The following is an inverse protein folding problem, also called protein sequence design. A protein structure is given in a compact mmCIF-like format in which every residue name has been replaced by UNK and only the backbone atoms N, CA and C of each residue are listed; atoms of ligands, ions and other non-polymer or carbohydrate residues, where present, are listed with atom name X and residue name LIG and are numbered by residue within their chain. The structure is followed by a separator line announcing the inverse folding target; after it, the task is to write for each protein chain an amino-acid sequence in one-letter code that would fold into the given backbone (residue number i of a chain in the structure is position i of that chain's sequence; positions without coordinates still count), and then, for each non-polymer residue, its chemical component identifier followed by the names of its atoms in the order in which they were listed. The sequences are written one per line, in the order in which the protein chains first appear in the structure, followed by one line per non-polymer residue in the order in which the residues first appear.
data_IF_462332272988
#
_entry.id   IF_462332272988
#
_cell.length_a   1.000
_cell.length_b   1.000
_cell.length_c   1.000
_cell.angle_alpha   90.00
_cell.angle_beta   90.00
_cell.angle_gamma   90.00
#
_symmetry.space_group_name_H-M   'P 1'
#
loop_
_entity.id
_entity.type
_entity.pdbx_description
1 polymer ?
#
# COMPACT_ATOMS: atom_id res chain seq x y z
N UNK A 1 17.31 -16.09 2.35
CA UNK A 1 16.67 -15.37 3.00
C UNK A 1 16.95 -14.64 4.40
N UNK A 2 16.71 -13.56 4.34
CA UNK A 2 17.21 -12.79 5.79
C UNK A 2 16.75 -12.72 6.96
N UNK A 3 17.16 -12.99 8.47
CA UNK A 3 16.71 -12.99 9.59
C UNK A 3 15.62 -14.52 9.65
N UNK A 4 15.77 -15.32 8.28
CA UNK A 4 14.97 -16.51 8.49
C UNK A 4 13.17 -15.85 8.06
N UNK A 5 13.12 -15.04 7.24
CA UNK A 5 11.97 -14.45 6.76
C UNK A 5 12.05 -14.19 5.11
N UNK A 6 11.25 -14.44 4.31
CA UNK A 6 11.25 -14.13 3.24
C UNK A 6 11.01 -12.39 2.68
N UNK A 7 11.69 -12.44 1.10
CA UNK A 7 11.67 -10.97 1.14
C UNK A 7 10.49 -10.06 1.17
N UNK A 8 9.62 -11.09 0.59
CA UNK A 8 7.63 -10.53 0.69
C UNK A 8 7.80 -10.25 2.15
N UNK A 9 7.56 -10.77 3.01
CA UNK A 9 7.60 -10.73 4.65
C UNK A 9 8.06 -9.66 4.96
N UNK A 10 9.58 -9.16 5.05
CA UNK A 10 10.07 -7.92 5.42
C UNK A 10 9.57 -7.09 4.07
N UNK A 11 9.27 -7.37 3.35
CA UNK A 11 8.50 -5.67 2.46
C UNK A 11 7.40 -5.58 2.95
N UNK A 12 6.10 -6.66 3.10
CA UNK A 12 4.96 -6.53 4.01
C UNK A 12 5.36 -5.58 4.92
N UNK A 13 5.68 -6.33 5.79
CA UNK A 13 5.61 -5.75 7.56
C UNK A 13 6.37 -4.07 7.63
N UNK A 14 7.86 -3.61 6.48
CA UNK A 14 7.94 -2.47 6.66
C UNK A 14 7.49 -1.54 5.44
N UNK A 15 6.47 -2.07 4.95
CA UNK A 15 5.40 -1.13 3.88
C UNK A 15 4.76 -0.81 5.11
N UNK A 16 4.04 -1.63 6.35
CA UNK A 16 3.15 -1.19 7.30
C UNK A 16 3.99 -0.02 8.13
N UNK A 17 5.32 -0.18 8.33
CA UNK A 17 5.38 1.02 8.89
C UNK A 17 5.95 2.05 8.27
N UNK A 18 5.61 1.97 7.09
CA UNK A 18 5.98 3.37 6.15
C UNK A 18 4.63 4.34 6.47
N UNK A 19 3.97 3.71 6.73
CA UNK A 19 2.55 4.01 6.82
C UNK A 19 2.42 5.33 8.22
N UNK A 20 3.00 5.14 9.41
CA UNK A 20 2.75 5.54 10.10
C UNK A 20 4.25 6.49 10.37
N UNK A 21 4.04 7.85 10.21
CA UNK A 21 4.83 8.58 9.73
C UNK A 21 6.10 8.92 11.64
N UNK A 22 5.68 9.09 12.21
CA UNK A 22 5.97 8.90 13.91
C UNK A 22 6.95 7.48 14.12
N UNK A 23 7.06 6.82 13.03
CA UNK A 23 7.86 5.43 13.20
C UNK A 23 9.28 6.00 12.28
N UNK A 24 10.33 6.11 13.25
CA UNK A 24 11.34 6.69 12.21
C UNK A 24 12.40 5.15 11.55
N UNK A 25 12.87 4.57 12.98
CA UNK A 25 13.04 3.07 12.75
C UNK A 25 13.01 1.93 13.35
N UNK A 26 12.59 0.63 13.00
CA UNK A 26 12.15 -0.44 14.19
C UNK A 26 13.38 -1.49 14.00
N UNK A 27 13.79 -1.64 15.09
CA UNK A 27 14.90 -2.47 15.55
C UNK A 27 14.26 -4.04 15.17
N UNK A 28 14.98 -4.72 14.85
CA UNK A 28 14.83 -5.78 14.77
C UNK A 28 15.54 -7.05 16.07
N UNK A 29 15.20 -7.65 16.94
CA UNK A 29 16.20 -7.86 17.88
C UNK A 29 15.86 -9.21 18.23
N UNK A 30 16.21 -10.49 19.28
CA UNK A 30 15.88 -11.38 19.88
C UNK A 30 16.66 -12.63 18.72
N UNK A 31 15.99 -13.51 18.42
CA UNK A 31 16.64 -15.08 17.92
C UNK A 31 16.65 -14.84 16.97
N UNK A 32 15.81 -13.93 15.72
CA UNK A 32 16.25 -13.57 14.17
C UNK A 32 17.27 -12.47 14.13
N UNK A 33 17.46 -11.52 15.26
CA UNK A 33 18.47 -11.22 14.76
C UNK A 33 19.96 -11.41 15.02
N UNK A 34 20.00 -12.84 16.47
CA UNK A 34 21.10 -13.43 16.46
C UNK A 34 21.55 -14.29 15.47
N UNK A 35 20.49 -14.75 14.55
CA UNK A 35 20.46 -15.67 13.87
C UNK A 35 20.26 -17.45 14.32
N UNK A 36 19.89 -17.13 15.47
CA UNK A 36 19.74 -18.18 16.09
C UNK A 36 17.81 -18.91 16.51
N UNK A 37 17.28 -18.29 15.47
CA UNK A 37 15.64 -18.50 15.41
C UNK A 37 15.43 -19.68 14.84
N UNK A 38 14.33 -20.69 15.01
CA UNK A 38 13.49 -21.32 14.87
C UNK A 38 12.65 -20.90 13.10
N UNK A 39 11.79 -21.66 12.68
CA UNK A 39 10.95 -21.59 11.88
C UNK A 39 9.87 -20.83 12.30
N UNK A 40 9.34 -21.36 13.08
CA UNK A 40 8.17 -20.73 14.22
C UNK A 40 8.63 -19.60 15.19
N UNK A 41 9.33 -19.15 15.39
CA UNK A 41 10.16 -18.38 16.25
C UNK A 41 9.38 -16.62 15.84
N UNK A 42 8.76 -15.87 16.73
CA UNK A 42 8.62 -14.83 17.05
C UNK A 42 9.46 -13.81 15.84
N UNK A 43 8.77 -12.91 16.08
CA UNK A 43 9.38 -11.47 15.32
C UNK A 43 9.60 -10.41 16.34
N UNK A 44 10.78 -10.17 16.79
CA UNK A 44 10.69 -9.35 18.17
C UNK A 44 10.79 -8.24 17.54
N UNK A 45 10.48 -6.97 17.47
CA UNK A 45 10.51 -5.37 16.87
C UNK A 45 10.29 -4.31 17.75
N UNK A 46 11.50 -3.20 18.05
CA UNK A 46 11.00 -2.02 19.09
C UNK A 46 11.67 -1.22 17.72
N UNK A 47 10.13 -0.20 18.15
CA UNK A 47 9.92 1.04 17.03
C UNK A 47 10.67 2.02 18.04
N UNK A 48 11.54 2.99 17.50
CA UNK A 48 12.17 4.22 17.73
C UNK A 48 11.54 5.35 16.87
N UNK A 49 11.21 6.77 17.50
CA UNK A 49 10.57 7.74 16.80
C UNK A 49 9.89 8.85 17.82
N UNK A 50 9.75 9.57 16.99
CA UNK A 50 8.78 10.95 17.99
C UNK A 50 7.24 9.98 18.12
N UNK A 51 6.48 10.66 19.20
CA UNK A 51 5.35 10.88 19.72
C UNK A 51 4.81 9.13 19.23
N UNK A 52 5.29 8.71 19.16
CA UNK A 52 5.29 6.82 19.56
C UNK A 52 4.29 6.66 20.95
N UNK A 53 2.87 6.37 20.76
CA UNK A 53 1.76 6.26 22.22
C UNK A 53 1.50 4.71 22.15
N UNK A 54 1.32 4.07 23.22
CA UNK A 54 0.58 2.85 23.58
C UNK A 54 -0.35 2.37 22.40
N UNK A 55 -1.08 3.37 22.61
CA UNK A 55 -2.55 3.63 21.22
C UNK A 55 -2.17 3.52 19.95
N UNK A 56 -1.57 3.75 19.36
CA UNK A 56 -0.81 4.22 18.39
C UNK A 56 0.13 2.61 17.81
N UNK A 57 0.70 1.83 19.27
CA UNK A 57 1.66 0.71 18.93
C UNK A 57 0.34 -0.51 18.55
N UNK A 58 -0.48 -0.07 19.35
CA UNK A 58 -1.55 -1.25 19.24
C UNK A 58 -2.53 -1.13 17.97
N UNK A 59 -2.37 -0.16 17.31
CA UNK A 59 -2.95 0.06 16.20
C UNK A 59 -1.66 -0.42 15.25
N UNK A 60 -0.56 -0.13 15.05
CA UNK A 60 0.35 -0.92 14.14
C UNK A 60 0.44 -1.94 14.28
N UNK A 61 0.10 -3.03 15.58
CA UNK A 61 0.26 -4.05 15.83
C UNK A 61 -0.73 -5.22 15.32
N UNK A 62 -2.20 -4.19 15.22
CA UNK A 62 -2.96 -4.48 14.36
C UNK A 62 -3.05 -4.75 12.85
N UNK A 63 -2.36 -3.59 12.20
CA UNK A 63 -1.95 -4.02 10.98
C UNK A 63 -1.02 -4.91 10.25
N UNK A 64 0.00 -5.27 11.59
CA UNK A 64 0.67 -6.06 11.29
C UNK A 64 0.42 -7.71 11.47
N UNK A 65 -0.67 -8.26 12.56
CA UNK A 65 -1.74 -9.26 12.60
C UNK A 65 -2.52 -9.23 11.09
N UNK A 66 -2.96 -8.78 10.42
CA UNK A 66 -3.47 -8.28 9.55
C UNK A 66 -3.08 -8.64 8.17
N UNK A 67 -1.35 -8.74 8.29
CA UNK A 67 -0.93 -9.10 7.08
C UNK A 67 -0.96 -10.67 7.14
N UNK A 68 -1.45 -11.61 8.05
CA UNK A 68 -2.02 -13.01 7.94
C UNK A 68 -0.28 -13.85 8.00
N UNK A 69 0.53 -13.18 8.80
CA UNK A 69 2.01 -13.75 8.85
C UNK A 69 2.28 -15.07 9.45
N UNK A 70 2.65 -16.25 8.89
CA UNK A 70 2.37 -17.40 9.93
C UNK A 70 3.64 -17.18 11.24
N UNK A 71 3.52 -15.92 11.80
CA UNK A 71 4.29 -15.81 12.80
C UNK A 71 3.99 -15.01 13.80
N UNK A 72 3.78 -14.92 15.14
CA UNK A 72 4.04 -13.84 15.82
C UNK A 72 4.37 -12.28 15.64
N UNK A 73 4.48 -11.72 15.93
CA UNK A 73 5.07 -9.91 15.44
C UNK A 73 4.86 -9.87 17.44
N UNK A 74 6.21 -9.43 17.50
CA UNK A 74 6.08 -8.89 19.45
C UNK A 74 6.48 -7.37 19.44
N UNK A 75 5.50 -6.54 19.15
CA UNK A 75 5.93 -5.40 19.06
C UNK A 75 5.98 -3.79 20.76
N UNK A 76 6.90 -3.24 20.18
CA UNK A 76 7.36 -2.46 21.56
C UNK A 76 8.02 -1.44 21.39
N UNK A 77 7.35 -0.23 22.42
CA UNK A 77 8.19 1.43 22.04
C UNK A 77 9.26 1.23 22.90
N UNK A 78 10.39 1.17 21.83
CA UNK A 78 11.97 1.57 22.72
C UNK A 78 12.18 2.43 24.09
N UNK A 79 11.69 3.64 24.14
CA UNK A 79 11.69 4.83 24.86
C UNK A 79 10.75 4.17 26.42
N UNK A 80 9.22 3.19 26.14
CA UNK A 80 8.50 2.51 27.19
C UNK A 80 9.47 1.58 28.50
N UNK A 81 10.69 0.78 27.37
CA UNK A 81 11.10 -0.16 28.39
C UNK A 81 12.13 -0.05 29.57
N UNK A 82 11.21 -0.46 30.23
CA UNK A 82 11.37 0.07 31.23
C UNK A 82 12.77 -0.94 32.21
N UNK A 83 13.50 -1.87 31.45
CA UNK A 83 13.96 -2.70 31.89
C UNK A 83 15.56 -2.64 31.21
N UNK A 84 16.42 -2.08 31.93
CA UNK A 84 18.07 -1.72 31.86
C UNK A 84 18.46 -2.65 31.11
N UNK A 85 18.54 -4.30 30.98
CA UNK A 85 19.01 -5.42 30.47
C UNK A 85 18.67 -5.61 29.25
N UNK A 86 17.30 -5.25 28.82
CA UNK A 86 16.93 -5.47 27.62
C UNK A 86 16.65 -4.18 26.54
N UNK A 87 17.26 -3.13 27.40
CA UNK A 87 17.25 -2.06 26.08
C UNK A 87 19.07 -2.42 26.14
N UNK A 88 20.12 -2.52 26.39
CA UNK A 88 21.49 -2.54 26.63
C UNK A 88 21.41 -4.38 25.52
N UNK A 89 20.30 -5.24 25.59
CA UNK A 89 20.38 -5.92 24.79
C UNK A 89 19.78 -5.41 23.37
N UNK A 90 19.07 -5.18 23.01
CA UNK A 90 18.17 -4.13 21.61
C UNK A 90 19.56 -3.44 21.30
N UNK A 91 20.33 -2.96 21.90
CA UNK A 91 21.20 -2.26 21.42
C UNK A 91 22.83 -3.16 21.08
N UNK A 92 22.94 -3.92 21.65
CA UNK A 92 24.11 -4.80 21.30
C UNK A 92 23.58 -5.68 20.19
N UNK A 93 22.42 -6.34 20.05
CA UNK A 93 22.44 -7.61 19.19
C UNK A 93 21.15 -7.22 17.79
N UNK A 94 20.64 -5.55 18.22
CA UNK A 94 19.51 -5.30 17.39
C UNK A 94 20.53 -4.94 16.22
N UNK A 95 19.32 -5.46 14.87
CA UNK A 95 19.62 -5.05 13.85
C UNK A 95 18.51 -4.26 13.33
N UNK A 96 18.78 -3.25 12.22
CA UNK A 96 17.81 -2.51 11.32
C UNK A 96 17.03 -3.26 10.42
N UNK A 97 16.16 -2.87 11.03
CA UNK A 97 14.66 -3.92 10.32
C UNK A 97 14.11 -2.82 9.12
N UNK A 98 13.66 -2.10 9.70
CA UNK A 98 13.31 -0.73 9.00
C UNK A 98 13.98 0.52 9.63
N UNK A 99 14.45 1.57 8.59
CA UNK A 99 14.54 3.17 8.48
C UNK A 99 14.11 4.11 7.74
N UNK A 100 13.26 4.73 8.02
CA UNK A 100 12.75 6.05 7.32
C UNK A 100 13.45 6.54 6.84
N UNK A 101 13.54 6.74 5.26
CA UNK A 101 14.62 7.40 4.65
C UNK A 101 13.91 8.61 4.91
N UNK A 102 15.55 9.58 5.19
CA UNK A 102 14.71 10.88 5.72
C UNK A 102 14.94 11.47 4.48
N UNK A 103 15.64 11.35 3.58
CA UNK A 103 15.97 11.67 2.05
C UNK A 103 14.32 12.00 1.63
N UNK A 104 13.33 11.72 2.27
CA UNK A 104 12.00 11.89 1.30
C UNK A 104 11.38 13.17 2.31
N UNK A 105 11.43 13.64 3.89
CA UNK A 105 11.39 14.29 4.15
C UNK A 105 11.34 15.48 4.40
N UNK A 106 12.66 15.79 3.94
CA UNK A 106 13.10 17.05 3.40
C UNK A 106 13.51 17.07 1.81
N UNK A 107 12.43 17.50 1.17
CA UNK A 107 12.99 17.24 -0.39
C UNK A 107 14.37 17.60 -0.99
N UNK A 108 14.19 16.55 -1.67
CA UNK A 108 15.57 17.03 -2.75
C UNK A 108 15.89 18.64 -2.88
N UNK A 109 16.81 18.99 -2.70
CA UNK A 109 16.95 20.50 -3.55
C UNK A 109 16.13 20.93 -4.86
N UNK A 110 15.43 21.34 -4.81
CA UNK A 110 14.76 22.27 -6.09
C UNK A 110 13.44 21.51 -5.94
N UNK A 111 12.93 20.31 -5.33
CA UNK A 111 11.94 19.87 -5.44
C UNK A 111 11.15 20.38 -4.16
N UNK A 112 9.45 20.39 -5.00
CA UNK A 112 8.36 20.92 -3.78
C UNK A 112 7.52 20.08 -3.31
N UNK A 113 6.82 20.07 -2.01
CA UNK A 113 5.70 19.03 -1.63
C UNK A 113 4.49 19.64 -2.20
N UNK A 114 3.68 19.23 -2.72
CA UNK A 114 2.43 19.28 -2.84
C UNK A 114 1.47 18.21 -2.37
N UNK A 115 0.09 18.76 -2.05
CA UNK A 115 -1.12 17.74 -1.77
C UNK A 115 -1.48 16.73 -2.78
N UNK A 116 -1.30 15.78 -2.89
CA UNK A 116 -2.71 15.01 -4.16
C UNK A 116 -3.55 15.96 -4.82
N UNK A 117 -4.06 15.92 -4.20
CA UNK A 117 -5.38 16.73 -4.45
C UNK A 117 -5.01 18.51 -4.94
N UNK A 118 -4.30 18.86 -5.18
CA UNK A 118 -3.84 19.87 -6.16
C UNK A 118 -3.22 19.93 -7.24
N UNK A 119 -2.67 18.25 -7.71
CA UNK A 119 -2.46 18.05 -8.57
C UNK A 119 -3.20 17.00 -9.55
N UNK A 120 -4.15 16.29 -8.91
CA UNK A 120 -5.27 14.98 -9.50
C UNK A 120 -6.29 15.48 -8.81
N UNK A 121 -7.26 15.42 -9.73
CA UNK A 121 -9.25 15.05 -9.44
C UNK A 121 -9.00 14.02 -8.56
N UNK A 122 -9.10 13.34 -7.70
CA UNK A 122 -9.37 12.12 -6.59
C UNK A 122 -10.67 11.63 -7.41
N UNK A 123 -11.70 10.75 -7.86
CA UNK A 123 -12.82 9.93 -8.23
C UNK A 123 -12.67 8.69 -7.61
N UNK A 124 -13.53 8.42 -6.80
CA UNK A 124 -14.37 7.50 -6.02
C UNK A 124 -15.19 6.71 -7.61
N UNK A 125 -15.08 5.58 -7.66
CA UNK A 125 -15.55 4.62 -8.50
C UNK A 125 -17.18 4.50 -7.70
N UNK A 126 -17.87 3.83 -8.40
CA UNK A 126 -19.30 3.34 -7.83
C UNK A 126 -20.31 2.12 -8.11
N UNK A 127 -20.73 1.39 -7.54
CA UNK A 127 -21.46 0.16 -7.82
C UNK A 127 -22.57 0.13 -7.90
N UNK A 128 -23.38 0.13 -9.16
CA UNK A 128 -24.54 0.13 -9.44
C UNK A 128 -25.11 -0.54 -8.49
N UNK A 129 -26.82 -0.72 -7.90
CA UNK A 129 -27.29 -1.72 -7.47
C UNK A 129 -27.61 -2.88 -8.10
N UNK A 130 -26.66 -4.06 -7.45
CA UNK A 130 -26.41 -5.25 -7.31
C UNK A 130 -27.74 -5.86 -7.41
N UNK A 131 -29.07 -5.58 -7.18
CA UNK A 131 -30.32 -6.14 -7.41
C UNK A 131 -31.10 -5.46 -8.65
N UNK A 132 -30.93 -4.71 -8.74
CA UNK A 132 -31.27 -4.09 -10.45
C UNK A 132 -30.12 -4.74 -12.01
N UNK A 133 -30.56 -5.67 -11.81
CA UNK A 133 -30.03 -6.60 -13.57
C UNK A 133 -29.45 -5.94 -14.93
N UNK A 134 -30.80 -4.65 -14.68
CA UNK A 134 -31.04 -4.20 -15.71
C UNK A 134 -30.03 -2.94 -15.92
N UNK A 135 -28.93 -3.13 -15.18
CA UNK A 135 -27.32 -1.84 -14.68
C UNK A 135 -26.04 -2.81 -15.20
N UNK A 136 -26.53 -4.34 -14.97
CA UNK A 136 -25.68 -5.24 -15.92
C UNK A 136 -26.11 -5.78 -16.47
N UNK A 137 -24.64 -6.15 -17.76
CA UNK A 137 -24.45 -6.77 -18.34
C UNK A 137 -23.31 -7.81 -18.55
N UNK A 138 -24.66 -9.30 -17.93
CA UNK A 138 -24.30 -10.59 -17.65
C UNK A 138 -23.61 -10.72 -19.28
N UNK A 139 -24.24 -11.01 -20.30
CA UNK A 139 -23.85 -11.15 -21.58
C UNK A 139 -22.49 -11.00 -21.93
N UNK A 140 -21.91 -9.48 -21.66
CA UNK A 140 -20.68 -8.73 -22.12
C UNK A 140 -21.12 -8.31 -23.82
N UNK A 141 -22.48 -7.70 -23.70
CA UNK A 141 -22.93 -7.05 -25.39
C UNK A 141 -22.07 -5.96 -25.45
N UNK A 142 -21.93 -4.97 -24.33
CA UNK A 142 -21.66 -4.02 -24.43
C UNK A 142 -20.07 -4.29 -24.37
N UNK A 143 -19.17 -2.88 -24.32
CA UNK A 143 -17.51 -2.73 -23.96
C UNK A 143 -17.39 -1.59 -22.69
N UNK A 144 -18.42 -1.87 -22.02
CA UNK A 144 -18.76 -1.03 -20.67
C UNK A 144 -18.19 -1.43 -19.35
N UNK A 145 -16.80 -1.95 -19.72
CA UNK A 145 -15.73 -2.53 -18.39
C UNK A 145 -15.55 -1.93 -17.13
N UNK A 146 -16.26 -2.89 -15.87
CA UNK A 146 -16.18 -2.54 -14.26
C UNK A 146 -15.30 -3.25 -13.52
N UNK A 147 -14.57 -2.25 -13.60
CA UNK A 147 -13.75 -3.07 -12.32
C UNK A 147 -13.92 -3.07 -10.76
N UNK A 148 -13.54 -3.89 -9.82
CA UNK A 148 -13.43 -4.42 -8.59
C UNK A 148 -12.13 -4.65 -8.24
N UNK A 149 -11.47 -4.28 -7.16
CA UNK A 149 -10.24 -4.49 -6.30
C UNK A 149 -9.70 -5.88 -7.20
N UNK A 150 -10.23 -7.00 -7.72
CA UNK A 150 -9.52 -8.25 -7.62
C UNK A 150 -9.28 -8.48 -9.16
N UNK A 151 -9.93 -7.38 -9.85
CA UNK A 151 -9.54 -7.30 -11.37
C UNK A 151 -8.13 -6.77 -11.72
N UNK A 152 -7.47 -5.71 -10.53
CA UNK A 152 -6.52 -4.93 -10.50
C UNK A 152 -5.37 -5.92 -10.35
N UNK A 153 -5.87 -7.06 -10.20
CA UNK A 153 -4.66 -8.51 -9.94
C UNK A 153 -4.36 -9.12 -11.20
N UNK A 154 -5.27 -8.67 -12.15
CA UNK A 154 -5.14 -9.15 -13.61
C UNK A 154 -4.33 -8.35 -14.32
N UNK A 155 -3.63 -6.95 -14.46
CA UNK A 155 -3.51 -6.27 -14.68
C UNK A 155 -1.84 -6.85 -15.35
N UNK A 156 -1.60 -6.25 -16.62
CA UNK A 156 -0.36 -6.80 -17.70
C UNK A 156 -0.01 -5.28 -17.83
N UNK A 157 1.77 -5.51 -17.39
CA UNK A 157 2.49 -3.79 -17.78
C UNK A 157 1.85 -3.09 -16.49
N UNK A 158 1.27 -3.11 -15.33
CA UNK A 158 0.18 -2.59 -14.95
C UNK A 158 -0.99 -1.50 -15.63
N UNK A 159 -0.98 -2.44 -16.39
CA UNK A 159 -2.42 -1.44 -17.36
C UNK A 159 -3.29 -2.90 -17.34
N UNK A 160 -4.74 -2.64 -16.77
CA UNK A 160 -6.14 -2.98 -16.52
C UNK A 160 -6.79 -2.63 -18.06
N UNK A 161 -7.42 -4.03 -18.74
CA UNK A 161 -8.02 -3.43 -20.15
C UNK A 161 -9.16 -4.27 -20.20
N UNK A 162 -9.79 -5.47 -18.91
CA UNK A 162 -10.69 -6.21 -18.74
C UNK A 162 -11.52 -6.87 -16.93
N UNK A 163 -12.50 -7.02 -16.98
CA UNK A 163 -12.62 -7.38 -15.64
C UNK A 163 -13.61 -8.81 -16.08
N UNK A 164 -14.04 -9.29 -14.76
CA UNK A 164 -15.29 -10.47 -14.58
C UNK A 164 -16.64 -9.38 -15.04
N UNK A 165 -16.65 -8.46 -14.80
CA UNK A 165 -18.13 -7.77 -14.53
C UNK A 165 -18.28 -6.55 -15.50
N UNK A 166 -19.20 -6.32 -16.27
CA UNK A 166 -19.53 -5.05 -17.62
C UNK A 166 -20.86 -4.37 -16.74
N UNK A 167 -21.26 -3.54 -17.71
CA UNK A 167 -22.47 -2.35 -16.87
C UNK A 167 -23.09 -1.95 -18.19
N UNK A 168 -24.67 -2.51 -18.04
CA UNK A 168 -25.20 -2.13 -19.54
C UNK A 168 -24.79 -0.44 -19.08
N UNK A 169 -25.64 0.12 -21.00
CA UNK A 169 -25.49 1.42 -21.06
C UNK A 169 -26.35 1.84 -19.95
N UNK A 170 -27.19 1.61 -19.47
CA UNK A 170 -27.83 2.23 -17.96
C UNK A 170 -27.19 2.18 -16.89
N UNK A 171 -26.54 1.49 -16.50
CA UNK A 171 -25.49 1.06 -15.35
C UNK A 171 -24.24 2.43 -15.81
N UNK A 172 -24.06 1.96 -16.78
CA UNK A 172 -22.43 3.13 -17.59
C UNK A 172 -23.05 4.72 -17.64
N UNK A 173 -24.44 5.14 -18.03
CA UNK A 173 -24.94 6.23 -17.49
C UNK A 173 -25.01 7.37 -15.95
N UNK A 174 -25.06 6.23 -14.88
CA UNK A 174 -25.15 6.73 -13.73
C UNK A 174 -23.78 6.15 -13.30
N UNK A 175 -22.74 6.00 -13.81
CA UNK A 175 -21.37 6.22 -13.16
C UNK A 175 -20.59 6.62 -14.20
N UNK A 176 -19.38 7.19 -13.20
CA UNK A 176 -18.46 8.03 -13.65
C UNK A 176 -17.28 6.96 -15.08
N UNK A 177 -16.94 7.62 -15.46
CA UNK A 177 -16.32 7.26 -16.70
C UNK A 177 -14.80 7.51 -16.08
N UNK A 178 -14.21 6.52 -16.23
CA UNK A 178 -12.59 6.69 -15.86
C UNK A 178 -11.90 6.70 -17.44
N UNK A 179 -11.10 7.71 -17.63
CA UNK A 179 -10.27 7.84 -19.05
C UNK A 179 -9.53 6.97 -19.35
N UNK A 180 -8.73 6.32 -20.51
CA UNK A 180 -7.72 5.64 -20.63
C UNK A 180 -6.79 6.14 -19.91
N UNK A 181 -5.66 5.74 -19.59
CA UNK A 181 -4.53 6.14 -18.93
C UNK A 181 -4.46 6.95 -17.83
N UNK A 182 -5.87 6.74 -17.15
CA UNK A 182 -5.36 7.44 -15.61
C UNK A 182 -5.38 6.21 -15.05
N UNK A 183 -4.33 6.65 -13.69
CA UNK A 183 -3.97 5.67 -12.56
C UNK A 183 -4.92 5.18 -11.55
N UNK A 184 -5.26 4.37 -11.62
CA UNK A 184 -6.24 3.60 -10.44
C UNK A 184 -5.74 2.86 -9.17
N UNK A 185 -6.06 3.60 -8.22
CA UNK A 185 -5.37 3.12 -6.89
C UNK A 185 -6.66 2.00 -6.06
N UNK A 186 -6.55 1.18 -5.59
CA UNK A 186 -7.35 0.43 -4.40
C UNK A 186 -7.05 1.17 -3.17
N UNK A 187 -8.08 1.13 -2.19
CA UNK A 187 -7.62 1.79 -1.22
C UNK A 187 -8.45 1.18 0.07
N UNK A 188 -9.71 0.11 -0.13
CA UNK A 188 -9.97 -0.91 0.79
C UNK A 188 -9.41 -1.85 0.75
N UNK A 189 -9.12 -2.39 1.80
CA UNK A 189 -8.08 -3.86 2.21
C UNK A 189 -6.43 -3.66 1.57
N UNK A 190 -5.57 -4.12 2.60
CA UNK A 190 -4.34 -4.53 2.34
C UNK A 190 -3.48 -4.21 0.92
N UNK A 191 -3.10 -3.38 1.11
CA UNK A 191 -2.12 -3.05 -0.25
C UNK A 191 -2.35 -2.12 -1.06
N UNK A 192 -2.58 -0.93 -1.76
CA UNK A 192 -3.07 -0.23 -2.49
C UNK A 192 -2.33 -0.47 -3.61
N UNK A 193 -3.77 -1.37 -4.32
CA UNK A 193 -3.10 -1.83 -5.81
C UNK A 193 -2.94 -0.87 -7.08
N UNK A 194 -2.10 -0.65 -8.28
CA UNK A 194 -2.02 0.50 -8.83
C UNK A 194 -2.01 -0.40 -10.47
N UNK A 195 -2.67 0.36 -11.27
CA UNK A 195 -2.73 -0.32 -12.72
C UNK A 195 -3.46 0.98 -13.20
N UNK A 196 -3.14 1.39 -14.52
CA UNK A 196 -3.72 2.94 -15.54
C UNK A 196 -4.68 2.16 -16.54
N UNK A 197 -5.87 2.26 -16.80
CA UNK A 197 -7.19 1.62 -17.19
C UNK A 197 -6.65 2.01 -18.66
N UNK A 198 -6.14 0.78 -19.14
CA UNK A 198 -6.32 0.47 -20.74
C UNK A 198 -6.82 1.04 -22.02
N UNK A 199 -8.33 0.94 -21.81
CA UNK A 199 -9.34 2.20 -21.71
C UNK A 199 -10.19 2.94 -21.29
N UNK A 200 -11.38 3.26 -21.69
CA UNK A 200 -12.21 4.31 -20.65
C UNK A 200 -13.07 3.05 -19.95
N UNK A 201 -13.21 2.84 -18.74
CA UNK A 201 -13.87 2.23 -17.90
C UNK A 201 -15.08 2.62 -17.02
N UNK A 202 -14.88 1.73 -16.08
CA UNK A 202 -15.86 2.14 -14.89
C UNK A 202 -15.23 1.27 -13.62
N UNK A 203 -15.42 2.02 -12.35
CA UNK A 203 -14.63 1.54 -11.20
C UNK A 203 -15.80 1.30 -9.59
N UNK A 204 -15.77 0.22 -9.15
CA UNK A 204 -16.48 0.18 -7.82
C UNK A 204 -15.71 1.48 -6.74
N UNK A 205 -16.70 1.65 -5.74
CA UNK A 205 -16.36 2.44 -4.94
C UNK A 205 -14.73 2.24 -3.70
N UNK A 206 -14.27 1.41 -4.30
CA UNK A 206 -13.25 0.75 -3.56
C UNK A 206 -11.88 1.20 -4.39
N UNK A 207 -11.91 1.47 -5.30
CA UNK A 207 -10.88 2.36 -6.50
C UNK A 207 -11.19 3.71 -6.88
N UNK A 208 -9.99 4.31 -6.27
CA UNK A 208 -9.79 5.71 -6.89
C UNK A 208 -9.40 6.06 -8.05
N UNK A 209 -9.55 7.04 -8.99
CA UNK A 209 -8.94 6.97 -10.25
C UNK A 209 -8.60 8.51 -10.00
N UNK A 210 -7.04 8.98 -10.44
CA UNK A 210 -6.52 10.22 -10.05
C UNK A 210 -5.73 10.71 -11.63
N UNK A 211 -7.11 11.94 -11.76
CA UNK A 211 -6.78 11.94 -13.02
C UNK A 211 -5.74 13.21 -12.71
N UNK A 212 -4.89 13.27 -13.84
CA UNK A 212 -4.01 14.72 -13.51
C UNK A 212 -4.49 15.77 -14.17
N UNK A 213 -4.41 17.04 -13.54
CA UNK A 213 -4.79 18.32 -13.96
C UNK A 213 -3.92 19.30 -14.93
N UNK A 214 -2.52 18.53 -15.06
CA UNK A 214 -1.65 18.82 -15.74
C UNK A 214 -0.44 18.35 -15.88
N UNK A 215 -0.62 17.63 -17.22
CA UNK A 215 0.15 16.53 -17.31
C UNK A 215 1.65 17.01 -17.57
N UNK A 216 1.95 18.52 -18.10
CA UNK A 216 3.42 19.13 -18.00
C UNK A 216 3.94 19.01 -16.60
N UNK A 217 3.05 19.43 -15.73
CA UNK A 217 3.60 19.84 -14.08
C UNK A 217 3.57 18.41 -13.45
N UNK A 218 3.01 16.75 -13.86
CA UNK A 218 3.16 16.12 -12.88
C UNK A 218 2.88 14.80 -14.29
N UNK A 219 3.87 13.86 -14.63
CA UNK A 219 4.15 12.88 -15.66
C UNK A 219 3.09 11.65 -14.83
N UNK A 220 2.46 10.55 -15.72
CA UNK A 220 1.81 9.41 -14.93
C UNK A 220 2.98 8.63 -14.36
N UNK A 221 4.04 8.40 -14.73
CA UNK A 221 4.95 7.47 -14.20
C UNK A 221 5.30 8.02 -13.14
N UNK A 222 5.64 9.50 -12.95
CA UNK A 222 5.99 9.66 -11.45
C UNK A 222 5.12 9.87 -10.33
N UNK A 223 3.74 10.18 -10.82
CA UNK A 223 2.67 9.81 -10.28
C UNK A 223 2.54 8.29 -9.57
N UNK A 224 2.83 7.34 -10.26
CA UNK A 224 2.85 6.04 -10.12
C UNK A 224 4.03 5.54 -9.11
N UNK A 225 5.08 5.99 -9.64
CA UNK A 225 6.02 5.71 -8.72
C UNK A 225 6.32 6.49 -6.99
N UNK A 226 5.62 7.54 -7.29
CA UNK A 226 5.61 8.19 -5.83
C UNK A 226 4.59 7.23 -5.04
N UNK A 227 3.43 6.99 -5.87
CA UNK A 227 1.98 6.12 -4.89
C UNK A 227 2.96 5.08 -4.68
N UNK A 228 3.78 3.92 -5.08
CA UNK A 228 4.01 2.62 -4.81
C UNK A 228 4.97 3.20 -3.40
N UNK A 229 5.57 4.18 -3.73
CA UNK A 229 6.88 4.86 -2.79
C UNK A 229 5.69 5.22 -1.10
N UNK A 230 4.18 5.68 -1.48
CA UNK A 230 3.68 6.51 -0.26
C UNK A 230 2.93 4.90 -0.11
N UNK A 231 2.54 4.12 -0.70
CA UNK A 231 1.42 2.96 -0.21
C UNK A 231 1.83 1.92 0.03
N UNK A 232 3.52 1.13 -0.30
CA UNK A 232 4.05 0.27 0.52
C UNK A 232 3.55 -1.38 -0.24
N UNK A 233 4.44 -1.31 -1.56
CA UNK A 233 5.05 -2.84 -1.88
C UNK A 233 5.11 -2.89 -3.38
N UNK A 234 6.38 -2.80 -3.44
CA UNK A 234 7.55 -3.12 -4.67
C UNK A 234 7.80 -2.29 -5.48
N UNK A 235 8.79 -1.95 -6.08
CA UNK A 235 9.50 -1.76 -7.04
C UNK A 235 9.63 -3.12 -8.27
N UNK A 236 9.20 -2.95 -9.30
CA UNK A 236 9.10 -4.04 -10.61
C UNK A 236 10.76 -3.85 -11.13
N UNK A 237 11.83 -4.74 -11.34
CA UNK A 237 12.76 -4.37 -11.59
C UNK A 237 12.56 -4.21 -12.81
N UNK A 238 13.19 -2.96 -13.28
CA UNK A 238 13.79 -2.56 -14.86
C UNK A 238 14.77 -3.37 -14.96
N UNK A 239 14.65 -4.19 -16.35
CA UNK A 239 15.96 -4.94 -17.07
C UNK A 239 16.74 -3.31 -18.23
#
# INVERSE_FOLDING_TARGET
MKYGLTKTTIESICAVFAHFSEIEKAILYGSRAKGNFKTGSDIDLTLFGEALTSDLCSTIASELDDLLLPYTIDLSIFDDLNHAKLREHIERVGVVFYERDKQYAGGKEGWETKKLGHLCEIELGKTPSRANKAFWDEKRETNNVWLSIADLLNADDNIVVDSKEYLSDKGAAISKTVRKGTLLVSFKLMLGRLAFAGHDLFTNEAIAALTIFNERELSKEFLFTSCISLIGARPLKMM
#
